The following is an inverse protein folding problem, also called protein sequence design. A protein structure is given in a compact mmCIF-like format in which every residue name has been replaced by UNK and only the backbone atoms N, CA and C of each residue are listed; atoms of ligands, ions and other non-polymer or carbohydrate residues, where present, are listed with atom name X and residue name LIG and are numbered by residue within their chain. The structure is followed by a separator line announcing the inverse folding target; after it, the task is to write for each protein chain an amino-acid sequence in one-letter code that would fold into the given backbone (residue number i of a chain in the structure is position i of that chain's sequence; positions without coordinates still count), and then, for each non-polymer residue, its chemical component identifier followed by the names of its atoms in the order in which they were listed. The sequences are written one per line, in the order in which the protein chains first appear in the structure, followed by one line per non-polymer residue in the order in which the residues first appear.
data_IF_992559951693
#
_entry.id   IF_992559951693
#
_cell.length_a   1.000
_cell.length_b   1.000
_cell.length_c   1.000
_cell.angle_alpha   90.00
_cell.angle_beta   90.00
_cell.angle_gamma   90.00
#
_symmetry.space_group_name_H-M   'P 1'
#
loop_
_entity.id
_entity.type
_entity.pdbx_description
1 polymer ?
2 non-polymer ?
3 non-polymer ?
4 water ?
#
# COMPACT_ATOMS: atom_id res chain seq x y z
N UNK A 1 -27.01 10.21 -15.86
CA UNK A 1 -26.95 10.21 -17.32
C UNK A 1 -26.02 9.00 -17.36
N UNK A 2 -24.73 9.14 -17.69
CA UNK A 2 -23.68 8.08 -17.73
C UNK A 2 -23.93 6.58 -17.71
N UNK A 3 -24.74 6.14 -16.76
CA UNK A 3 -25.19 4.76 -16.65
C UNK A 3 -25.56 4.15 -17.98
N UNK A 4 -24.64 3.30 -18.35
CA UNK A 4 -24.81 2.50 -19.53
C UNK A 4 -23.99 3.05 -20.67
N UNK A 5 -23.72 4.34 -20.72
CA UNK A 5 -23.01 4.88 -21.87
C UNK A 5 -21.54 4.97 -21.56
N UNK A 6 -20.69 4.92 -22.58
CA UNK A 6 -19.25 5.11 -22.42
C UNK A 6 -19.00 6.46 -21.83
N UNK A 7 -17.97 6.69 -21.02
CA UNK A 7 -17.68 7.99 -20.50
C UNK A 7 -16.43 8.45 -21.18
N UNK A 8 -16.15 9.74 -21.34
CA UNK A 8 -14.91 10.23 -21.97
C UNK A 8 -14.34 11.19 -20.93
N UNK A 9 -13.12 10.92 -20.43
CA UNK A 9 -12.53 11.70 -19.34
C UNK A 9 -11.04 11.75 -19.52
N UNK A 10 -10.38 12.57 -18.71
CA UNK A 10 -8.93 12.63 -18.71
C UNK A 10 -8.37 11.55 -17.78
N UNK A 11 -7.26 10.93 -18.15
CA UNK A 11 -6.54 9.99 -17.28
C UNK A 11 -5.09 10.10 -17.68
N UNK A 12 -4.15 9.62 -16.88
CA UNK A 12 -2.73 9.73 -17.19
C UNK A 12 -2.28 8.41 -17.78
N UNK A 13 -1.79 8.41 -19.01
CA UNK A 13 -1.39 7.19 -19.64
C UNK A 13 0.13 7.11 -19.70
N UNK A 14 0.65 5.91 -19.39
CA UNK A 14 2.06 5.67 -19.54
C UNK A 14 2.04 4.91 -20.86
N UNK A 15 2.47 5.59 -21.91
CA UNK A 15 2.50 4.96 -23.23
C UNK A 15 3.71 4.09 -23.22
N UNK A 16 4.83 4.45 -22.59
CA UNK A 16 5.98 3.56 -22.51
C UNK A 16 6.87 3.90 -21.33
N UNK A 17 7.57 2.87 -20.81
CA UNK A 17 8.42 3.03 -19.62
C UNK A 17 9.51 4.05 -19.79
N UNK A 18 9.70 4.60 -18.60
CA UNK A 18 10.70 5.60 -18.37
C UNK A 18 10.39 6.85 -19.20
N UNK A 19 9.10 7.08 -19.43
CA UNK A 19 8.64 8.33 -20.00
C UNK A 19 7.64 8.89 -18.99
N UNK A 20 7.37 10.19 -18.97
CA UNK A 20 6.27 10.80 -18.21
C UNK A 20 4.85 10.41 -18.59
N UNK A 21 3.97 10.75 -17.67
CA UNK A 21 2.57 10.51 -17.89
C UNK A 21 1.96 11.60 -18.75
N UNK A 22 1.09 11.16 -19.64
CA UNK A 22 0.38 12.12 -20.44
C UNK A 22 -1.08 12.09 -20.01
N UNK A 23 -1.69 13.26 -19.91
CA UNK A 23 -3.11 13.45 -19.62
C UNK A 23 -3.69 13.17 -20.99
N UNK A 24 -4.66 12.28 -21.17
CA UNK A 24 -5.20 11.91 -22.46
C UNK A 24 -6.69 11.86 -22.27
N UNK A 25 -7.42 12.11 -23.39
CA UNK A 25 -8.87 11.93 -23.37
C UNK A 25 -9.01 10.42 -23.65
N UNK A 26 -9.78 9.87 -22.72
CA UNK A 26 -9.97 8.43 -22.52
C UNK A 26 -11.48 8.15 -22.48
N UNK A 27 -11.79 6.99 -22.93
CA UNK A 27 -13.16 6.58 -22.96
C UNK A 27 -13.19 5.39 -22.05
N UNK A 28 -14.20 5.39 -21.20
CA UNK A 28 -14.38 4.44 -20.13
C UNK A 28 -15.68 3.67 -20.46
N UNK A 29 -15.53 2.48 -21.10
CA UNK A 29 -16.65 1.60 -21.42
C UNK A 29 -17.58 1.30 -20.25
N UNK A 30 -18.88 1.06 -20.41
CA UNK A 30 -19.76 0.64 -19.32
C UNK A 30 -19.40 -0.74 -18.76
N UNK A 31 -19.70 -0.94 -17.45
CA UNK A 31 -19.52 -2.17 -16.70
C UNK A 31 -20.20 -3.41 -17.21
N UNK A 32 -19.49 -4.50 -17.41
CA UNK A 32 -20.20 -5.73 -17.72
C UNK A 32 -20.72 -6.39 -16.40
N UNK A 33 -21.15 -7.66 -16.34
CA UNK A 33 -21.71 -8.17 -15.10
C UNK A 33 -20.63 -8.23 -14.05
N UNK A 34 -20.98 -7.96 -12.78
CA UNK A 34 -20.02 -7.98 -11.65
C UNK A 34 -18.86 -6.97 -11.77
N UNK A 35 -19.08 -5.86 -12.52
CA UNK A 35 -18.15 -4.77 -12.60
C UNK A 35 -18.83 -3.57 -11.96
N UNK A 36 -18.12 -2.55 -11.50
CA UNK A 36 -18.72 -1.35 -10.99
C UNK A 36 -17.85 -0.29 -11.63
N UNK A 37 -18.35 0.89 -11.97
CA UNK A 37 -17.52 1.88 -12.62
C UNK A 37 -17.49 2.98 -11.58
N UNK A 38 -16.32 3.40 -11.16
CA UNK A 38 -16.14 4.36 -10.09
C UNK A 38 -15.81 5.79 -10.58
N UNK A 39 -16.20 6.85 -9.88
CA UNK A 39 -15.76 8.20 -10.20
C UNK A 39 -14.72 8.46 -9.12
N UNK A 40 -13.48 8.61 -9.54
CA UNK A 40 -12.35 8.90 -8.64
C UNK A 40 -12.40 10.26 -7.89
N UNK A 41 -12.10 10.37 -6.59
CA UNK A 41 -12.11 11.64 -5.88
C UNK A 41 -10.69 12.05 -5.46
N UNK A 42 -9.78 11.10 -5.13
CA UNK A 42 -8.41 11.36 -4.65
C UNK A 42 -7.57 10.12 -4.84
N UNK A 43 -6.33 10.19 -5.31
CA UNK A 43 -5.53 9.01 -5.54
C UNK A 43 -4.18 9.30 -4.91
N UNK A 44 -3.53 8.37 -4.18
CA UNK A 44 -2.24 8.64 -3.60
C UNK A 44 -1.17 8.23 -4.56
N UNK A 45 -0.02 8.85 -4.48
CA UNK A 45 1.07 8.34 -5.28
C UNK A 45 1.98 7.44 -4.39
N UNK A 46 2.06 6.16 -4.74
CA UNK A 46 2.88 5.16 -4.11
C UNK A 46 4.09 4.85 -5.00
N UNK A 47 5.23 4.46 -4.44
CA UNK A 47 6.40 4.02 -5.19
C UNK A 47 6.03 2.82 -6.08
N UNK A 48 5.08 1.94 -5.78
CA UNK A 48 4.80 0.82 -6.66
C UNK A 48 4.30 1.23 -8.04
N UNK A 49 3.87 2.49 -8.16
CA UNK A 49 3.35 3.02 -9.42
C UNK A 49 4.51 3.44 -10.27
N UNK A 50 5.44 4.03 -9.55
CA UNK A 50 6.68 4.49 -10.09
C UNK A 50 7.53 3.28 -10.50
N UNK A 51 7.41 2.12 -9.80
CA UNK A 51 8.11 0.91 -10.18
C UNK A 51 7.77 0.44 -11.57
N UNK A 52 6.54 0.69 -12.03
CA UNK A 52 6.00 0.38 -13.35
C UNK A 52 6.71 1.14 -14.45
N UNK A 53 6.96 2.43 -14.09
CA UNK A 53 7.53 3.42 -15.02
C UNK A 53 9.00 3.07 -15.21
N UNK A 54 9.76 2.59 -14.20
CA UNK A 54 11.12 2.19 -14.50
C UNK A 54 11.19 0.85 -15.23
N UNK A 55 10.13 0.03 -15.32
CA UNK A 55 10.28 -1.26 -15.97
C UNK A 55 10.51 -2.30 -14.88
N UNK A 56 10.95 -1.93 -13.67
CA UNK A 56 11.08 -2.80 -12.53
C UNK A 56 9.81 -3.63 -12.34
N UNK A 57 8.65 -3.01 -12.21
CA UNK A 57 7.44 -3.79 -12.15
C UNK A 57 7.00 -3.92 -13.61
N UNK A 58 7.11 -5.14 -14.15
CA UNK A 58 6.71 -5.45 -15.54
C UNK A 58 5.22 -5.79 -15.48
N UNK A 59 4.44 -5.03 -16.25
CA UNK A 59 2.98 -5.15 -16.44
C UNK A 59 2.82 -4.74 -17.91
N UNK A 60 1.76 -5.12 -18.64
CA UNK A 60 1.52 -4.65 -20.01
C UNK A 60 1.25 -3.14 -20.12
N UNK A 61 1.96 -2.52 -21.06
CA UNK A 61 1.91 -1.10 -21.38
C UNK A 61 1.20 -1.01 -22.74
N UNK A 62 0.48 0.08 -23.11
CA UNK A 62 0.28 1.28 -22.30
C UNK A 62 -0.62 0.96 -21.13
N UNK A 63 -0.49 1.69 -20.04
CA UNK A 63 -1.19 1.34 -18.82
C UNK A 63 -1.72 2.61 -18.20
N UNK A 64 -2.78 2.46 -17.42
CA UNK A 64 -3.22 3.52 -16.50
C UNK A 64 -2.84 2.95 -15.11
N UNK A 65 -1.90 3.59 -14.41
CA UNK A 65 -1.41 3.14 -13.13
C UNK A 65 -2.35 3.53 -12.00
N UNK A 66 -1.88 3.76 -10.80
CA UNK A 66 -2.74 4.03 -9.67
C UNK A 66 -3.29 2.73 -9.10
N UNK A 67 -3.24 2.63 -7.76
CA UNK A 67 -3.88 1.57 -6.96
C UNK A 67 -4.23 2.14 -5.57
N UNK A 68 -3.74 3.28 -5.08
CA UNK A 68 -4.12 3.73 -3.74
C UNK A 68 -5.29 4.71 -3.84
N UNK A 69 -6.58 4.43 -3.58
CA UNK A 69 -7.59 5.45 -3.88
C UNK A 69 -8.96 5.30 -3.28
N UNK A 70 -9.80 6.33 -3.11
CA UNK A 70 -11.19 6.18 -2.73
C UNK A 70 -11.95 6.97 -3.77
N UNK A 71 -13.19 6.67 -4.13
CA UNK A 71 -13.99 7.46 -5.07
C UNK A 71 -15.47 7.28 -4.79
N UNK A 72 -16.38 7.40 -5.77
CA UNK A 72 -17.85 7.26 -5.56
C UNK A 72 -18.43 6.42 -6.70
N UNK A 73 -19.28 5.43 -6.50
CA UNK A 73 -19.80 4.51 -7.54
C UNK A 73 -20.77 5.22 -8.47
N UNK A 74 -20.52 5.21 -9.79
CA UNK A 74 -21.31 5.84 -10.82
C UNK A 74 -22.24 4.76 -11.35
N UNK A 75 -21.93 3.79 -12.24
CA UNK A 75 -22.90 2.73 -12.49
C UNK A 75 -22.46 1.42 -11.86
N UNK A 76 -23.36 0.47 -11.67
CA UNK A 76 -22.96 -0.86 -11.24
C UNK A 76 -23.52 -1.84 -12.28
N UNK A 77 -22.66 -2.72 -12.79
CA UNK A 77 -23.02 -3.73 -13.77
C UNK A 77 -23.97 -4.73 -13.15
N UNK A 78 -24.52 -5.54 -14.03
CA UNK A 78 -25.52 -6.58 -13.73
C UNK A 78 -25.00 -7.67 -12.80
N UNK A 79 -25.65 -7.86 -11.67
CA UNK A 79 -25.28 -8.89 -10.70
C UNK A 79 -24.36 -8.38 -9.59
N UNK A 80 -24.57 -7.15 -9.10
CA UNK A 80 -23.75 -6.53 -8.08
C UNK A 80 -24.61 -6.08 -6.92
N UNK A 81 -24.13 -6.77 -5.93
CA UNK A 81 -24.66 -6.91 -4.59
C UNK A 81 -24.10 -5.98 -3.52
N UNK A 82 -22.77 -5.93 -3.52
CA UNK A 82 -21.97 -5.28 -2.49
C UNK A 82 -22.02 -3.77 -2.43
N UNK A 83 -22.45 -3.17 -3.55
CA UNK A 83 -22.39 -1.73 -3.78
C UNK A 83 -23.60 -1.29 -4.65
N UNK A 84 -23.77 0.04 -4.62
CA UNK A 84 -24.89 0.80 -5.19
C UNK A 84 -24.27 2.13 -5.65
N UNK A 85 -24.82 2.80 -6.65
CA UNK A 85 -24.29 4.08 -7.07
C UNK A 85 -24.36 5.03 -5.92
N UNK A 86 -23.28 5.77 -5.84
CA UNK A 86 -23.21 6.86 -4.90
C UNK A 86 -22.53 6.53 -3.59
N UNK A 87 -22.16 5.23 -3.49
CA UNK A 87 -21.43 4.68 -2.37
C UNK A 87 -20.02 5.17 -2.54
N UNK A 88 -19.43 5.61 -1.43
CA UNK A 88 -18.00 5.86 -1.37
C UNK A 88 -17.36 4.44 -1.33
N UNK A 89 -16.26 4.25 -2.04
CA UNK A 89 -15.60 2.96 -2.18
C UNK A 89 -14.13 3.21 -2.21
N UNK A 90 -13.40 2.11 -2.02
CA UNK A 90 -11.96 2.08 -2.14
C UNK A 90 -11.80 0.88 -3.12
N UNK A 91 -11.24 1.12 -4.33
CA UNK A 91 -10.57 0.09 -5.14
C UNK A 91 -9.64 -0.78 -4.30
N UNK A 92 -9.52 -2.08 -4.56
CA UNK A 92 -8.63 -2.93 -3.76
C UNK A 92 -7.57 -3.54 -4.70
N UNK A 93 -6.24 -3.27 -4.64
CA UNK A 93 -5.35 -4.00 -5.54
C UNK A 93 -5.11 -5.48 -5.15
N UNK A 94 -5.43 -5.86 -3.88
CA UNK A 94 -5.49 -7.27 -3.51
C UNK A 94 -6.97 -7.64 -3.47
N UNK A 95 -7.48 -8.39 -4.44
CA UNK A 95 -8.89 -8.70 -4.53
C UNK A 95 -9.40 -9.55 -3.41
N UNK A 96 -10.68 -9.74 -3.18
CA UNK A 96 -11.08 -10.69 -2.19
C UNK A 96 -12.15 -11.46 -2.88
N UNK A 97 -11.75 -12.32 -3.82
CA UNK A 97 -12.73 -13.17 -4.52
C UNK A 97 -13.61 -14.10 -3.67
N UNK A 98 -13.52 -14.20 -2.35
CA UNK A 98 -14.31 -15.15 -1.56
C UNK A 98 -14.08 -16.67 -1.72
N UNK A 99 -13.87 -17.21 -2.93
CA UNK A 99 -13.84 -18.65 -3.13
C UNK A 99 -12.54 -19.41 -3.16
N UNK A 100 -11.39 -18.81 -2.91
CA UNK A 100 -10.26 -19.64 -3.25
C UNK A 100 -9.56 -20.18 -2.00
N UNK A 101 -8.53 -21.02 -2.25
CA UNK A 101 -7.58 -21.52 -1.28
C UNK A 101 -7.28 -20.48 -0.20
N UNK A 102 -6.67 -19.39 -0.70
CA UNK A 102 -6.23 -18.25 0.10
C UNK A 102 -7.37 -17.45 0.72
N UNK A 103 -8.56 -17.42 0.10
CA UNK A 103 -9.66 -16.63 0.62
C UNK A 103 -10.39 -17.30 1.73
N UNK A 104 -10.42 -18.63 1.75
CA UNK A 104 -11.07 -19.34 2.86
C UNK A 104 -10.11 -19.51 4.06
N UNK A 105 -8.81 -19.57 3.77
CA UNK A 105 -7.84 -19.80 4.81
C UNK A 105 -7.78 -18.71 5.86
N UNK A 106 -8.03 -18.86 7.17
CA UNK A 106 -8.03 -17.76 8.15
C UNK A 106 -6.82 -16.87 8.35
N UNK A 107 -5.76 -16.99 7.59
CA UNK A 107 -4.68 -16.01 7.62
C UNK A 107 -4.21 -15.63 6.19
N UNK A 108 -4.72 -16.23 5.11
CA UNK A 108 -4.14 -15.90 3.82
C UNK A 108 -4.99 -14.74 3.38
N UNK A 109 -4.42 -13.72 2.75
CA UNK A 109 -5.21 -12.60 2.24
C UNK A 109 -5.00 -12.29 0.76
N UNK A 110 -3.85 -12.81 0.26
CA UNK A 110 -3.34 -12.56 -1.08
C UNK A 110 -4.14 -13.41 -1.97
N UNK A 111 -5.29 -12.87 -2.37
CA UNK A 111 -6.22 -13.58 -3.20
C UNK A 111 -5.65 -14.16 -4.48
N UNK A 112 -6.06 -15.40 -4.72
CA UNK A 112 -5.72 -16.01 -6.00
C UNK A 112 -6.22 -15.37 -7.32
N UNK A 113 -6.79 -14.17 -7.31
CA UNK A 113 -7.14 -13.57 -8.58
C UNK A 113 -6.30 -12.31 -8.63
N UNK A 114 -5.17 -12.28 -7.92
CA UNK A 114 -4.36 -11.08 -7.83
C UNK A 114 -3.71 -10.89 -9.22
N UNK A 115 -3.32 -9.65 -9.67
CA UNK A 115 -2.67 -9.47 -10.99
C UNK A 115 -1.24 -9.09 -10.80
N UNK A 116 -0.66 -9.40 -9.63
CA UNK A 116 0.75 -9.13 -9.35
C UNK A 116 1.60 -10.28 -9.80
N UNK A 117 1.20 -11.50 -9.39
CA UNK A 117 2.00 -12.69 -9.63
C UNK A 117 2.40 -12.78 -11.12
N UNK A 118 1.42 -12.60 -12.01
CA UNK A 118 1.64 -12.65 -13.45
C UNK A 118 0.89 -11.46 -14.07
N UNK A 119 1.27 -10.16 -14.12
CA UNK A 119 0.37 -9.09 -14.58
C UNK A 119 -0.15 -9.33 -16.03
N UNK A 120 -1.46 -9.26 -16.23
CA UNK A 120 -2.06 -9.38 -17.56
C UNK A 120 -2.44 -7.96 -17.97
N UNK A 121 -2.76 -7.11 -16.99
CA UNK A 121 -3.23 -5.77 -17.19
C UNK A 121 -4.65 -5.72 -17.78
N UNK A 122 -5.57 -6.60 -17.34
CA UNK A 122 -6.91 -6.65 -17.89
C UNK A 122 -7.84 -6.88 -16.73
N UNK A 123 -9.11 -6.79 -17.08
CA UNK A 123 -10.22 -7.10 -16.21
C UNK A 123 -10.24 -8.60 -16.13
N UNK A 124 -10.89 -9.14 -15.12
CA UNK A 124 -11.00 -10.59 -14.93
C UNK A 124 -11.37 -11.45 -16.14
N UNK A 125 -12.03 -10.91 -17.17
CA UNK A 125 -12.43 -11.65 -18.36
C UNK A 125 -11.43 -11.53 -19.49
N UNK A 126 -10.24 -11.07 -19.18
CA UNK A 126 -9.22 -10.93 -20.18
C UNK A 126 -9.40 -9.67 -21.02
N UNK A 127 -10.29 -8.71 -20.72
CA UNK A 127 -10.40 -7.51 -21.58
C UNK A 127 -10.19 -6.12 -20.90
N UNK A 128 -9.95 -5.01 -21.64
CA UNK A 128 -9.87 -3.66 -21.05
C UNK A 128 -11.16 -2.88 -21.18
N UNK A 129 -11.60 -2.27 -20.09
CA UNK A 129 -12.58 -1.22 -20.19
C UNK A 129 -11.95 0.15 -20.58
N UNK A 130 -10.79 0.30 -21.26
CA UNK A 130 -10.23 1.61 -21.64
C UNK A 130 -9.75 1.61 -23.09
N UNK A 131 -9.86 2.71 -23.84
CA UNK A 131 -9.36 2.86 -25.22
C UNK A 131 -9.03 4.34 -25.37
N UNK A 132 -7.90 4.73 -25.94
CA UNK A 132 -7.58 6.13 -26.10
C UNK A 132 -7.37 6.13 -27.59
N UNK A 133 -8.27 6.73 -28.38
CA UNK A 133 -8.19 6.74 -29.87
C UNK A 133 -8.18 5.36 -30.58
N UNK A 134 -9.02 4.42 -30.09
CA UNK A 134 -9.13 3.09 -30.71
C UNK A 134 -8.19 2.09 -30.02
N UNK A 135 -6.96 2.58 -29.79
CA UNK A 135 -5.97 1.81 -29.08
C UNK A 135 -6.49 1.52 -27.67
N UNK A 136 -6.55 0.23 -27.31
CA UNK A 136 -6.61 -0.24 -25.94
C UNK A 136 -5.43 0.08 -25.03
N UNK A 137 -5.85 0.45 -23.82
CA UNK A 137 -4.96 0.81 -22.73
C UNK A 137 -5.17 -0.27 -21.68
N UNK A 138 -4.10 -0.72 -21.06
CA UNK A 138 -4.21 -1.77 -20.10
C UNK A 138 -4.63 -1.20 -18.77
N UNK A 139 -5.32 -2.08 -18.02
CA UNK A 139 -5.67 -1.87 -16.61
C UNK A 139 -4.48 -2.26 -15.76
N UNK A 140 -4.30 -1.67 -14.57
CA UNK A 140 -3.21 -1.97 -13.63
C UNK A 140 -3.81 -2.50 -12.36
N UNK A 141 -3.34 -3.71 -11.96
CA UNK A 141 -3.70 -4.46 -10.76
C UNK A 141 -5.19 -4.39 -10.56
N UNK A 142 -5.94 -4.49 -11.66
CA UNK A 142 -7.39 -4.40 -11.61
C UNK A 142 -7.97 -3.13 -10.94
N UNK A 143 -7.25 -2.03 -10.84
CA UNK A 143 -7.75 -0.80 -10.28
C UNK A 143 -7.66 0.38 -11.26
N UNK A 144 -6.47 0.64 -11.84
CA UNK A 144 -6.18 1.80 -12.69
C UNK A 144 -6.73 3.11 -12.15
N UNK A 145 -6.33 3.55 -10.95
CA UNK A 145 -7.00 4.66 -10.34
C UNK A 145 -6.49 6.04 -10.78
N UNK A 146 -5.51 6.22 -11.69
CA UNK A 146 -5.09 7.52 -12.25
C UNK A 146 -5.97 7.95 -13.46
N UNK A 147 -7.26 7.79 -13.32
CA UNK A 147 -8.22 8.05 -14.34
C UNK A 147 -9.31 8.72 -13.57
N UNK A 148 -10.10 9.49 -14.30
CA UNK A 148 -11.17 10.22 -13.66
C UNK A 148 -12.34 9.30 -13.40
N UNK A 149 -12.44 8.18 -14.12
CA UNK A 149 -13.46 7.16 -13.96
C UNK A 149 -12.71 5.89 -14.21
N UNK A 150 -13.11 4.80 -13.56
CA UNK A 150 -12.44 3.52 -13.76
C UNK A 150 -13.44 2.41 -13.55
N UNK A 151 -13.18 1.21 -14.02
CA UNK A 151 -14.08 0.10 -13.85
C UNK A 151 -13.23 -0.96 -13.09
N UNK A 152 -13.82 -1.56 -12.03
CA UNK A 152 -13.17 -2.54 -11.20
C UNK A 152 -14.09 -3.75 -11.09
N UNK A 153 -13.63 -4.99 -10.88
CA UNK A 153 -14.54 -6.11 -10.72
C UNK A 153 -15.15 -6.05 -9.38
N UNK A 154 -16.22 -6.74 -9.05
CA UNK A 154 -16.82 -6.61 -7.73
C UNK A 154 -15.89 -7.19 -6.67
N UNK A 155 -14.91 -8.03 -6.96
CA UNK A 155 -13.99 -8.51 -5.92
C UNK A 155 -12.94 -7.48 -5.54
N UNK A 156 -12.83 -6.37 -6.28
CA UNK A 156 -11.82 -5.35 -6.06
C UNK A 156 -12.40 -4.01 -5.62
N UNK A 157 -13.60 -3.95 -5.07
CA UNK A 157 -14.16 -2.69 -4.61
C UNK A 157 -14.72 -2.96 -3.21
N UNK A 158 -14.48 -2.04 -2.29
CA UNK A 158 -15.02 -2.12 -0.95
C UNK A 158 -15.81 -0.88 -0.59
N UNK A 159 -17.02 -1.06 -0.11
CA UNK A 159 -17.92 0.03 0.27
C UNK A 159 -17.43 0.65 1.57
N UNK A 160 -17.48 1.94 1.87
CA UNK A 160 -17.05 2.45 3.16
C UNK A 160 -18.03 3.49 3.70
N UNK A 161 -17.66 4.19 4.80
CA UNK A 161 -18.56 5.15 5.46
C UNK A 161 -18.74 6.39 4.59
N UNK A 162 -20.02 6.63 4.32
CA UNK A 162 -20.48 7.77 3.58
C UNK A 162 -20.05 9.03 4.29
N UNK A 163 -19.83 9.15 5.60
CA UNK A 163 -19.34 10.44 6.05
C UNK A 163 -17.82 10.49 5.95
N UNK A 164 -17.12 9.57 5.27
CA UNK A 164 -15.68 9.49 5.46
C UNK A 164 -14.89 10.44 4.62
N UNK A 165 -13.93 11.17 5.15
CA UNK A 165 -13.17 12.09 4.34
C UNK A 165 -12.32 11.41 3.28
N UNK A 166 -12.82 11.24 2.04
CA UNK A 166 -12.05 10.62 0.93
C UNK A 166 -10.68 11.20 0.53
N UNK A 167 -10.31 12.39 0.98
CA UNK A 167 -9.02 12.94 0.63
C UNK A 167 -8.00 12.46 1.65
N UNK A 168 -8.44 11.79 2.74
CA UNK A 168 -7.56 11.18 3.74
C UNK A 168 -7.78 9.68 3.72
N UNK A 169 -8.98 9.08 3.74
CA UNK A 169 -9.10 7.62 3.75
C UNK A 169 -8.57 7.02 2.49
N UNK A 170 -8.15 7.73 1.45
CA UNK A 170 -7.57 7.01 0.31
C UNK A 170 -6.29 6.29 0.66
N UNK A 171 -5.61 6.63 1.75
CA UNK A 171 -4.37 6.01 2.21
C UNK A 171 -4.53 4.56 2.64
N UNK A 172 -5.73 4.24 3.08
CA UNK A 172 -6.14 2.93 3.54
C UNK A 172 -6.24 1.99 2.35
N UNK A 173 -6.12 2.52 1.15
CA UNK A 173 -6.18 1.71 -0.03
C UNK A 173 -4.86 1.09 -0.32
N UNK A 174 -3.80 1.44 0.45
CA UNK A 174 -2.49 0.80 0.29
C UNK A 174 -1.47 1.13 1.34
N UNK A 175 -0.95 2.35 1.41
CA UNK A 175 0.20 2.74 2.20
C UNK A 175 0.03 2.64 3.70
N UNK A 176 -1.02 3.24 4.23
CA UNK A 176 -1.26 3.07 5.65
C UNK A 176 -1.58 1.61 5.84
N UNK A 177 -2.64 1.01 5.29
CA UNK A 177 -2.91 -0.38 5.54
C UNK A 177 -1.74 -1.30 5.32
N UNK A 178 -0.75 -1.06 4.46
CA UNK A 178 0.32 -2.02 4.38
C UNK A 178 1.19 -1.99 5.61
N UNK A 179 1.51 -0.83 6.16
CA UNK A 179 2.31 -0.73 7.36
C UNK A 179 1.53 -1.02 8.61
N UNK A 180 0.40 -0.43 8.92
CA UNK A 180 -0.31 -0.74 10.15
C UNK A 180 -0.62 -2.26 10.22
N UNK A 181 -0.92 -2.92 9.12
CA UNK A 181 -1.26 -4.33 9.08
C UNK A 181 -0.06 -5.15 9.44
N UNK A 182 1.14 -4.70 9.07
CA UNK A 182 2.30 -5.44 9.43
C UNK A 182 2.46 -5.48 10.94
N UNK A 183 2.18 -4.39 11.67
CA UNK A 183 2.32 -4.43 13.11
C UNK A 183 1.13 -5.09 13.78
N UNK A 184 -0.07 -4.74 13.40
CA UNK A 184 -1.27 -5.27 14.00
C UNK A 184 -1.66 -6.68 13.62
N UNK A 185 -1.67 -7.02 12.33
CA UNK A 185 -2.16 -8.31 11.87
C UNK A 185 -1.08 -9.28 11.49
N UNK A 186 0.03 -8.89 10.85
CA UNK A 186 1.08 -9.85 10.48
C UNK A 186 1.99 -10.20 11.69
N UNK A 187 2.84 -9.33 12.21
CA UNK A 187 3.62 -9.69 13.36
C UNK A 187 2.80 -9.89 14.62
N UNK A 188 1.59 -9.36 14.76
CA UNK A 188 0.81 -9.46 16.00
C UNK A 188 1.56 -9.00 17.26
N UNK A 189 2.00 -7.73 17.14
CA UNK A 189 2.76 -6.99 18.14
C UNK A 189 1.98 -7.08 19.41
N UNK A 190 2.57 -7.37 20.57
CA UNK A 190 1.79 -7.55 21.78
C UNK A 190 1.99 -6.41 22.71
N UNK A 191 1.10 -6.27 23.65
CA UNK A 191 1.21 -5.17 24.60
C UNK A 191 2.49 -5.28 25.45
N UNK A 192 3.23 -4.19 25.69
CA UNK A 192 4.51 -4.24 26.40
C UNK A 192 5.70 -4.40 25.46
N UNK A 193 5.55 -4.92 24.23
CA UNK A 193 6.70 -5.20 23.41
C UNK A 193 7.58 -4.02 22.98
N UNK A 194 8.71 -4.40 22.39
CA UNK A 194 9.72 -3.46 22.01
C UNK A 194 9.89 -3.81 20.58
N UNK A 195 9.51 -2.82 19.81
CA UNK A 195 9.53 -2.87 18.39
C UNK A 195 10.62 -1.98 17.84
N UNK A 196 11.28 -2.39 16.76
CA UNK A 196 12.24 -1.59 16.05
C UNK A 196 11.69 -1.43 14.63
N UNK A 197 11.42 -0.21 14.13
CA UNK A 197 10.92 0.07 12.80
C UNK A 197 12.12 0.55 11.97
N UNK A 198 12.44 -0.05 10.85
CA UNK A 198 13.57 0.34 10.01
C UNK A 198 13.04 1.18 8.87
N UNK A 199 13.54 2.38 8.60
CA UNK A 199 13.00 3.23 7.54
C UNK A 199 11.80 4.00 8.04
N UNK A 200 11.71 5.30 7.82
CA UNK A 200 10.59 6.02 8.41
C UNK A 200 9.77 6.86 7.43
N UNK A 201 9.62 6.37 6.18
CA UNK A 201 8.76 6.97 5.18
C UNK A 201 7.33 6.73 5.64
N UNK A 202 6.32 7.11 4.85
CA UNK A 202 4.93 7.00 5.25
C UNK A 202 4.44 5.61 5.62
N UNK A 203 5.04 4.50 5.12
CA UNK A 203 4.57 3.14 5.47
C UNK A 203 5.10 2.80 6.84
N UNK A 204 6.31 3.34 7.13
CA UNK A 204 7.03 3.18 8.39
C UNK A 204 6.26 3.92 9.44
N UNK A 205 5.81 5.13 9.20
CA UNK A 205 4.98 5.80 10.16
C UNK A 205 3.71 5.01 10.41
N UNK A 206 3.13 4.32 9.43
CA UNK A 206 1.98 3.48 9.65
C UNK A 206 2.20 2.29 10.60
N UNK A 207 3.36 1.62 10.45
CA UNK A 207 3.85 0.52 11.28
C UNK A 207 3.89 1.07 12.69
N UNK A 208 4.52 2.23 12.92
CA UNK A 208 4.68 2.84 14.26
C UNK A 208 3.36 3.00 14.96
N UNK A 209 2.35 3.35 14.15
CA UNK A 209 0.99 3.46 14.57
C UNK A 209 0.39 2.12 14.96
N UNK A 210 0.71 1.07 14.18
CA UNK A 210 0.20 -0.27 14.41
C UNK A 210 0.65 -0.68 15.76
N UNK A 211 1.98 -0.51 15.96
CA UNK A 211 2.72 -0.89 17.17
C UNK A 211 2.07 -0.19 18.35
N UNK A 212 1.78 1.09 18.12
CA UNK A 212 1.10 1.89 19.08
C UNK A 212 -0.29 1.33 19.26
N UNK A 213 -1.04 0.90 18.27
CA UNK A 213 -2.39 0.41 18.50
C UNK A 213 -2.41 -0.88 19.31
N UNK A 214 -1.32 -1.66 19.13
CA UNK A 214 -1.13 -2.98 19.75
C UNK A 214 -0.66 -2.87 21.18
N UNK A 215 -0.09 -1.70 21.49
CA UNK A 215 0.35 -1.38 22.83
C UNK A 215 1.81 -1.69 23.11
N UNK A 216 2.73 -1.70 22.12
CA UNK A 216 4.18 -1.95 22.34
C UNK A 216 4.59 -0.90 23.36
N UNK A 217 5.56 -1.12 24.26
CA UNK A 217 5.91 -0.04 25.16
C UNK A 217 7.19 0.65 24.74
N UNK A 218 7.74 0.25 23.60
CA UNK A 218 8.92 0.90 23.11
C UNK A 218 8.92 0.71 21.61
N UNK A 219 8.89 1.81 20.87
CA UNK A 219 8.98 1.76 19.40
C UNK A 219 10.18 2.63 18.97
N UNK A 220 11.31 1.98 18.64
CA UNK A 220 12.58 2.61 18.24
C UNK A 220 12.48 2.83 16.72
N UNK A 221 12.55 4.07 16.21
CA UNK A 221 12.49 4.34 14.80
C UNK A 221 13.90 4.43 14.30
N UNK A 222 14.29 3.81 13.21
CA UNK A 222 15.68 3.99 12.81
C UNK A 222 15.83 4.36 11.33
N UNK A 223 16.67 5.37 11.14
CA UNK A 223 16.82 6.00 9.85
C UNK A 223 18.10 6.77 9.79
N UNK A 224 18.91 6.57 8.77
CA UNK A 224 20.14 7.34 8.49
C UNK A 224 19.90 8.82 8.22
N UNK A 225 18.63 9.12 7.97
CA UNK A 225 18.16 10.49 7.80
C UNK A 225 17.39 11.01 8.98
N UNK A 226 18.22 11.74 9.74
CA UNK A 226 17.91 12.45 10.97
C UNK A 226 16.61 13.24 10.92
N UNK A 227 16.38 13.80 9.77
CA UNK A 227 15.26 14.66 9.58
C UNK A 227 13.94 13.92 9.72
N UNK A 228 13.92 12.58 9.62
CA UNK A 228 12.66 11.86 9.76
C UNK A 228 12.22 11.65 11.18
N UNK A 229 13.00 12.02 12.20
CA UNK A 229 12.70 11.63 13.55
C UNK A 229 11.58 12.30 14.27
N UNK A 230 11.30 13.56 13.97
CA UNK A 230 10.28 14.28 14.71
C UNK A 230 8.85 13.76 14.54
N UNK A 231 8.48 13.56 13.25
CA UNK A 231 7.16 13.09 12.81
C UNK A 231 6.94 11.70 13.32
N UNK A 232 7.99 10.88 13.19
CA UNK A 232 8.05 9.55 13.79
C UNK A 232 7.75 9.64 15.28
N UNK A 233 8.41 10.59 16.00
CA UNK A 233 8.20 10.73 17.44
C UNK A 233 6.76 11.01 17.72
N UNK A 234 6.36 11.95 16.88
CA UNK A 234 5.05 12.52 16.88
C UNK A 234 4.04 11.40 16.73
N UNK A 235 4.32 10.48 15.82
CA UNK A 235 3.38 9.40 15.65
C UNK A 235 3.60 8.20 16.64
N UNK A 236 4.63 8.12 17.48
CA UNK A 236 4.70 7.07 18.46
C UNK A 236 6.11 6.56 18.80
N UNK A 237 7.14 6.87 17.97
CA UNK A 237 8.50 6.44 18.29
C UNK A 237 8.83 7.01 19.66
N UNK A 238 9.28 6.10 20.53
CA UNK A 238 9.65 6.55 21.86
C UNK A 238 11.08 7.07 21.74
N UNK A 239 11.87 6.51 20.83
CA UNK A 239 13.20 7.01 20.59
C UNK A 239 13.37 6.73 19.13
N UNK A 240 14.44 7.31 18.63
CA UNK A 240 14.83 7.22 17.24
C UNK A 240 16.33 7.03 17.08
N UNK A 241 16.91 6.07 16.32
CA UNK A 241 18.38 6.05 16.21
C UNK A 241 18.93 6.23 14.80
N UNK A 242 19.92 7.10 14.53
CA UNK A 242 20.51 7.24 13.21
C UNK A 242 21.71 6.33 13.15
N UNK A 243 21.71 5.29 12.29
CA UNK A 243 22.85 4.40 12.10
C UNK A 243 24.18 5.09 11.90
N UNK A 244 24.40 6.23 11.22
CA UNK A 244 25.72 6.90 11.11
C UNK A 244 26.23 7.68 12.33
N UNK A 245 25.55 7.51 13.47
CA UNK A 245 26.00 8.11 14.69
C UNK A 245 26.98 7.23 15.44
N UNK A 246 26.96 5.93 15.16
CA UNK A 246 27.67 5.00 15.99
C UNK A 246 28.88 4.56 15.27
N UNK A 247 29.81 3.91 15.96
CA UNK A 247 30.94 3.28 15.31
C UNK A 247 30.61 1.79 15.24
N UNK A 248 29.83 1.33 16.19
CA UNK A 248 29.39 -0.07 16.28
C UNK A 248 28.42 -0.36 15.13
N UNK A 249 28.16 -1.61 14.65
CA UNK A 249 26.91 -2.02 14.06
C UNK A 249 25.64 -1.53 14.70
N UNK A 250 24.64 -1.58 13.87
CA UNK A 250 23.37 -1.09 14.30
C UNK A 250 22.72 -2.27 15.00
N UNK A 251 22.78 -3.52 14.53
CA UNK A 251 22.06 -4.59 15.25
C UNK A 251 22.59 -4.86 16.66
N UNK A 252 23.89 -4.53 16.84
CA UNK A 252 24.62 -4.57 18.09
C UNK A 252 24.07 -3.39 18.88
N UNK A 253 24.21 -2.13 18.45
CA UNK A 253 23.67 -1.05 19.26
C UNK A 253 22.16 -1.15 19.47
N UNK A 254 21.43 -2.03 18.80
CA UNK A 254 20.04 -2.20 19.07
C UNK A 254 19.83 -3.30 20.05
N UNK A 255 20.48 -4.46 19.95
CA UNK A 255 20.27 -5.52 20.96
C UNK A 255 20.81 -5.12 22.35
N UNK A 256 21.92 -4.38 22.30
CA UNK A 256 22.60 -3.83 23.45
C UNK A 256 21.58 -2.97 24.18
N UNK A 257 21.06 -2.04 23.39
CA UNK A 257 19.98 -1.10 23.71
C UNK A 257 18.79 -1.76 24.35
N UNK A 258 18.41 -2.91 23.79
CA UNK A 258 17.24 -3.65 24.20
C UNK A 258 17.49 -4.81 25.16
N UNK A 259 18.72 -5.08 25.70
CA UNK A 259 18.95 -6.14 26.67
C UNK A 259 18.57 -7.46 26.06
N UNK A 260 19.20 -7.78 24.95
CA UNK A 260 18.83 -9.05 24.33
C UNK A 260 18.12 -9.02 22.99
N UNK A 261 17.87 -7.84 22.40
CA UNK A 261 17.24 -7.72 21.10
C UNK A 261 15.79 -7.43 21.35
N UNK A 262 15.21 -6.75 20.36
CA UNK A 262 13.83 -6.30 20.45
C UNK A 262 12.85 -7.44 20.20
N UNK A 263 11.59 -7.33 20.58
CA UNK A 263 10.61 -8.37 20.30
C UNK A 263 10.32 -8.59 18.84
N UNK A 264 9.78 -7.51 18.21
CA UNK A 264 9.36 -7.43 16.80
C UNK A 264 10.25 -6.52 15.98
N UNK A 265 10.74 -6.73 14.76
CA UNK A 265 11.50 -5.70 14.05
C UNK A 265 10.85 -5.62 12.68
N UNK A 266 10.77 -4.46 12.02
CA UNK A 266 10.06 -4.34 10.75
C UNK A 266 10.99 -3.67 9.79
N UNK A 267 11.12 -4.10 8.55
CA UNK A 267 11.97 -3.34 7.64
C UNK A 267 11.11 -2.54 6.62
N UNK A 268 10.88 -1.20 6.73
CA UNK A 268 10.12 -0.53 5.68
C UNK A 268 11.02 0.26 4.68
N UNK A 269 12.33 -0.02 4.72
CA UNK A 269 13.28 0.50 3.75
C UNK A 269 13.20 -0.29 2.46
N UNK A 270 12.90 -1.61 2.42
CA UNK A 270 12.96 -2.41 1.20
C UNK A 270 14.38 -2.79 0.70
N UNK A 271 15.55 -2.81 1.39
CA UNK A 271 16.80 -3.29 0.77
C UNK A 271 17.28 -4.54 1.46
N UNK A 272 18.28 -5.22 0.88
CA UNK A 272 18.77 -6.52 1.40
C UNK A 272 19.57 -6.52 2.76
N UNK A 273 20.54 -5.60 2.84
CA UNK A 273 21.36 -5.37 4.02
C UNK A 273 20.51 -5.13 5.25
N UNK A 274 19.59 -4.17 5.29
CA UNK A 274 18.83 -3.91 6.48
C UNK A 274 17.76 -4.97 6.71
N UNK A 275 17.46 -5.87 5.77
CA UNK A 275 16.44 -6.89 5.98
C UNK A 275 16.94 -7.99 6.86
N UNK A 276 18.18 -8.32 6.55
CA UNK A 276 18.94 -9.27 7.31
C UNK A 276 19.34 -8.62 8.61
N UNK A 277 19.79 -7.35 8.69
CA UNK A 277 20.04 -6.62 9.94
C UNK A 277 18.81 -6.66 10.86
N UNK A 278 17.65 -6.28 10.31
CA UNK A 278 16.40 -6.28 11.05
C UNK A 278 16.12 -7.70 11.52
N UNK A 279 16.59 -8.81 10.91
CA UNK A 279 16.42 -10.14 11.46
C UNK A 279 17.25 -10.23 12.75
N UNK A 280 18.57 -10.04 12.64
CA UNK A 280 19.46 -10.21 13.77
C UNK A 280 19.14 -9.35 14.99
N UNK A 281 18.39 -8.26 14.97
CA UNK A 281 18.27 -7.55 16.23
C UNK A 281 16.93 -7.65 16.89
N UNK A 282 16.17 -8.68 16.52
CA UNK A 282 15.00 -8.98 17.30
C UNK A 282 15.41 -10.24 18.09
N UNK A 283 14.77 -10.62 19.21
CA UNK A 283 15.25 -11.65 20.12
C UNK A 283 15.50 -13.00 19.49
N UNK A 284 16.65 -13.52 19.80
CA UNK A 284 17.08 -14.84 19.38
C UNK A 284 16.12 -16.03 19.56
N UNK A 285 15.52 -16.19 20.71
CA UNK A 285 14.64 -17.31 20.87
C UNK A 285 13.19 -17.06 20.54
N UNK A 286 12.70 -15.83 20.43
CA UNK A 286 11.30 -15.66 20.03
C UNK A 286 11.10 -14.33 19.27
N UNK A 287 12.12 -13.73 18.64
CA UNK A 287 11.96 -12.46 17.93
C UNK A 287 11.28 -12.74 16.61
N UNK A 288 10.41 -11.83 16.18
CA UNK A 288 9.68 -11.93 14.91
C UNK A 288 10.13 -10.72 14.08
N UNK A 289 10.40 -10.95 12.79
CA UNK A 289 10.80 -9.90 11.87
C UNK A 289 9.96 -9.95 10.60
N UNK A 290 9.26 -8.86 10.27
CA UNK A 290 8.42 -8.72 9.07
C UNK A 290 9.11 -7.86 8.01
N UNK A 291 9.26 -8.35 6.79
CA UNK A 291 9.71 -7.55 5.64
C UNK A 291 8.39 -6.96 5.16
N UNK A 292 8.14 -5.68 5.43
CA UNK A 292 6.89 -5.05 4.99
C UNK A 292 6.93 -4.96 3.45
N UNK A 293 7.98 -4.45 2.80
CA UNK A 293 7.93 -4.49 1.36
C UNK A 293 9.30 -4.71 0.83
N UNK A 294 9.25 -5.39 -0.32
CA UNK A 294 10.39 -5.78 -1.15
C UNK A 294 10.11 -5.42 -2.62
N UNK A 295 11.05 -4.69 -3.16
CA UNK A 295 10.88 -4.07 -4.46
C UNK A 295 10.88 -5.18 -5.54
N UNK A 296 10.34 -4.91 -6.73
CA UNK A 296 10.05 -5.91 -7.77
C UNK A 296 11.26 -6.56 -8.45
N UNK A 297 12.41 -5.93 -8.35
CA UNK A 297 13.61 -6.41 -9.02
C UNK A 297 14.61 -7.03 -8.02
N UNK A 298 14.05 -7.49 -6.89
CA UNK A 298 14.88 -7.98 -5.82
C UNK A 298 15.74 -9.13 -6.25
N UNK A 299 16.99 -8.92 -5.82
CA UNK A 299 18.00 -9.95 -5.93
C UNK A 299 17.87 -10.79 -4.63
N UNK A 300 18.81 -11.73 -4.51
CA UNK A 300 18.95 -12.68 -3.41
C UNK A 300 19.85 -12.04 -2.38
N UNK A 301 19.40 -12.22 -1.14
CA UNK A 301 20.15 -11.81 0.03
C UNK A 301 20.94 -13.01 0.52
N UNK A 302 21.99 -12.83 1.33
CA UNK A 302 22.78 -13.91 1.90
C UNK A 302 22.49 -13.80 3.37
N UNK A 303 21.97 -14.85 3.97
CA UNK A 303 21.58 -14.82 5.36
C UNK A 303 22.08 -16.13 5.98
N UNK A 304 22.51 -16.21 7.24
CA UNK A 304 23.04 -17.49 7.75
C UNK A 304 21.96 -18.21 8.52
N UNK A 305 21.49 -19.40 8.06
CA UNK A 305 20.27 -20.06 8.51
C UNK A 305 20.21 -20.18 10.01
N UNK A 306 21.41 -20.18 10.55
CA UNK A 306 21.68 -20.11 11.98
C UNK A 306 20.90 -19.10 12.80
N UNK A 307 20.54 -17.93 12.22
CA UNK A 307 19.74 -16.96 12.89
C UNK A 307 18.31 -17.49 13.08
N UNK A 308 17.86 -18.51 12.36
CA UNK A 308 16.53 -19.02 12.59
C UNK A 308 16.58 -20.12 13.62
N UNK A 309 17.70 -20.84 13.70
CA UNK A 309 17.86 -22.01 14.55
C UNK A 309 17.49 -21.80 16.00
N UNK A 310 17.74 -20.64 16.58
CA UNK A 310 17.41 -20.39 17.97
C UNK A 310 15.96 -20.10 18.25
N UNK A 311 15.16 -19.80 17.21
CA UNK A 311 13.76 -19.56 17.40
C UNK A 311 13.27 -18.26 16.77
N UNK A 312 14.04 -17.42 16.06
CA UNK A 312 13.46 -16.30 15.29
C UNK A 312 12.39 -16.64 14.22
N UNK A 313 11.29 -15.89 14.04
CA UNK A 313 10.29 -16.05 12.96
C UNK A 313 10.44 -14.95 11.89
N UNK A 314 10.33 -15.21 10.59
CA UNK A 314 10.59 -14.24 9.50
C UNK A 314 9.46 -14.48 8.53
N UNK A 315 8.76 -13.37 8.39
CA UNK A 315 7.52 -13.36 7.67
C UNK A 315 7.61 -12.30 6.62
N UNK A 316 6.81 -12.46 5.56
CA UNK A 316 6.57 -11.38 4.62
C UNK A 316 5.07 -11.27 4.39
N UNK A 317 4.55 -10.17 3.83
CA UNK A 317 3.12 -9.99 3.52
C UNK A 317 2.88 -8.90 2.46
N UNK A 318 1.73 -8.98 1.72
CA UNK A 318 1.20 -7.97 0.81
C UNK A 318 -0.03 -7.35 1.50
N UNK A 319 -0.26 -6.04 1.41
CA UNK A 319 -1.38 -5.31 2.00
C UNK A 319 -1.57 -5.48 3.52
N UNK A 320 -0.50 -5.61 4.29
CA UNK A 320 -0.61 -5.72 5.74
C UNK A 320 -1.28 -6.99 6.21
N UNK A 321 -1.28 -7.94 5.30
CA UNK A 321 -1.88 -9.23 5.55
C UNK A 321 -3.38 -9.12 5.75
N UNK A 322 -4.04 -8.02 5.39
CA UNK A 322 -5.45 -7.85 5.68
C UNK A 322 -6.29 -8.53 4.62
N UNK A 323 -7.45 -9.14 4.86
CA UNK A 323 -8.29 -9.65 3.77
C UNK A 323 -9.05 -8.40 3.34
N UNK A 324 -8.84 -8.03 2.08
CA UNK A 324 -9.20 -6.72 1.60
C UNK A 324 -10.61 -6.32 1.75
N UNK A 325 -11.58 -7.10 1.28
CA UNK A 325 -12.95 -6.64 1.42
C UNK A 325 -13.44 -6.55 2.87
N UNK A 326 -12.97 -7.54 3.62
CA UNK A 326 -13.21 -7.58 5.02
C UNK A 326 -12.71 -6.36 5.81
N UNK A 327 -11.44 -5.99 5.62
CA UNK A 327 -10.85 -5.03 6.51
C UNK A 327 -10.97 -3.55 6.18
N UNK A 328 -10.82 -3.15 4.92
CA UNK A 328 -10.87 -1.74 4.56
C UNK A 328 -12.11 -1.00 5.09
N UNK A 329 -13.34 -1.49 5.07
CA UNK A 329 -14.43 -1.05 5.92
C UNK A 329 -14.12 -0.85 7.35
N UNK A 330 -13.51 -1.82 8.02
CA UNK A 330 -13.27 -1.68 9.47
C UNK A 330 -12.16 -0.69 9.75
N UNK A 331 -11.16 -0.56 8.88
CA UNK A 331 -10.13 0.45 9.04
C UNK A 331 -10.73 1.86 8.84
N UNK A 332 -11.76 2.07 7.98
CA UNK A 332 -12.39 3.39 7.87
C UNK A 332 -13.18 3.58 9.14
N UNK A 333 -14.05 2.66 9.56
CA UNK A 333 -14.84 2.77 10.80
C UNK A 333 -14.07 3.19 12.02
N UNK A 334 -12.82 2.67 12.09
CA UNK A 334 -11.82 2.99 13.08
C UNK A 334 -11.32 4.42 12.96
N UNK A 335 -10.89 4.80 11.72
CA UNK A 335 -10.49 6.16 11.39
C UNK A 335 -11.70 7.02 11.71
N UNK A 336 -12.93 6.63 11.46
CA UNK A 336 -14.04 7.52 11.78
C UNK A 336 -14.18 7.69 13.30
N UNK A 337 -13.85 6.62 14.05
CA UNK A 337 -13.81 6.60 15.51
C UNK A 337 -12.58 7.34 16.11
N UNK A 338 -11.86 8.22 15.39
CA UNK A 338 -10.72 9.03 15.88
C UNK A 338 -9.55 8.26 16.60
N UNK A 339 -9.16 7.14 15.99
CA UNK A 339 -8.01 6.32 16.42
C UNK A 339 -6.70 6.70 15.69
N UNK A 340 -6.58 6.41 14.37
CA UNK A 340 -5.42 6.86 13.60
C UNK A 340 -5.72 8.27 13.07
N UNK A 341 -4.67 9.00 12.69
CA UNK A 341 -4.84 10.22 11.95
C UNK A 341 -3.97 9.99 10.73
N UNK A 342 -4.60 9.98 9.56
CA UNK A 342 -3.83 9.83 8.34
C UNK A 342 -3.08 11.16 8.02
N UNK A 343 -3.48 12.22 8.73
CA UNK A 343 -2.93 13.58 8.59
C UNK A 343 -1.44 13.83 8.63
N UNK A 344 -0.65 13.26 9.57
CA UNK A 344 0.80 13.40 9.54
C UNK A 344 1.46 12.83 8.27
N UNK A 345 0.71 11.93 7.61
CA UNK A 345 1.30 11.25 6.47
C UNK A 345 1.08 12.01 5.18
N UNK A 346 0.13 12.97 5.15
CA UNK A 346 -0.17 13.73 3.94
C UNK A 346 0.57 15.04 4.08
N UNK A 347 1.45 15.20 3.13
CA UNK A 347 2.39 16.28 3.20
C UNK A 347 2.20 17.14 1.94
N UNK A 348 1.54 16.64 0.90
CA UNK A 348 1.33 17.47 -0.26
C UNK A 348 0.08 16.96 -0.89
N UNK A 349 -0.85 17.84 -1.24
CA UNK A 349 -1.94 17.41 -2.09
C UNK A 349 -1.83 18.37 -3.27
N UNK A 350 -1.88 17.81 -4.49
CA UNK A 350 -1.77 18.52 -5.76
C UNK A 350 -3.11 18.41 -6.46
N UNK A 351 -3.41 19.04 -7.60
CA UNK A 351 -4.53 18.62 -8.43
C UNK A 351 -4.13 17.41 -9.27
N UNK A 352 -5.00 16.48 -9.70
CA UNK A 352 -4.62 15.39 -10.56
C UNK A 352 -3.84 15.80 -11.81
N UNK A 353 -3.99 16.98 -12.45
CA UNK A 353 -3.16 17.26 -13.64
C UNK A 353 -1.63 17.32 -13.31
N UNK A 354 -1.21 17.69 -12.08
CA UNK A 354 0.19 17.71 -11.69
C UNK A 354 0.67 16.30 -11.30
N UNK A 355 0.21 15.23 -11.95
CA UNK A 355 0.67 13.87 -11.72
C UNK A 355 2.18 13.79 -11.85
N UNK A 356 2.82 14.13 -12.95
CA UNK A 356 4.27 14.03 -13.07
C UNK A 356 4.95 14.87 -12.02
N UNK A 357 4.30 15.95 -11.60
CA UNK A 357 4.89 16.86 -10.62
C UNK A 357 4.88 16.08 -9.31
N UNK A 358 3.82 15.29 -9.06
CA UNK A 358 3.70 14.46 -7.87
C UNK A 358 4.70 13.32 -7.79
N UNK A 359 5.22 12.88 -8.91
CA UNK A 359 6.17 11.83 -8.94
C UNK A 359 7.49 12.45 -8.68
N UNK A 360 7.95 13.56 -9.26
CA UNK A 360 9.26 14.13 -8.95
C UNK A 360 9.58 14.29 -7.47
N UNK A 361 8.54 14.68 -6.72
CA UNK A 361 8.62 14.78 -5.29
C UNK A 361 8.90 13.42 -4.68
N UNK A 362 8.16 12.38 -5.07
CA UNK A 362 8.33 10.98 -4.67
C UNK A 362 9.75 10.55 -4.85
N UNK A 363 10.23 11.00 -6.00
CA UNK A 363 11.52 10.55 -6.40
C UNK A 363 12.65 11.32 -5.76
N UNK A 364 12.48 12.57 -5.30
CA UNK A 364 13.56 13.19 -4.53
C UNK A 364 13.26 12.98 -3.05
N UNK A 365 12.17 12.34 -2.72
CA UNK A 365 12.01 11.90 -1.39
C UNK A 365 11.52 12.94 -0.45
N UNK A 366 11.58 14.27 -0.59
CA UNK A 366 10.87 14.99 0.48
C UNK A 366 9.39 15.17 0.11
N UNK A 367 8.69 14.13 0.54
CA UNK A 367 7.27 14.03 0.45
C UNK A 367 7.00 12.75 1.23
N UNK A 368 6.26 12.77 2.36
CA UNK A 368 5.76 11.51 2.95
C UNK A 368 4.74 10.87 1.98
N UNK A 369 3.58 11.53 1.81
CA UNK A 369 2.61 11.11 0.83
C UNK A 369 2.02 12.30 0.06
N UNK A 370 1.90 12.14 -1.26
CA UNK A 370 1.19 13.07 -2.10
C UNK A 370 -0.13 12.46 -2.56
N UNK A 371 -1.15 13.25 -2.25
CA UNK A 371 -2.51 12.98 -2.68
C UNK A 371 -2.84 13.81 -3.94
N UNK A 372 -3.43 13.19 -4.94
CA UNK A 372 -3.78 13.88 -6.15
C UNK A 372 -5.29 13.99 -6.08
N UNK A 373 -5.86 15.20 -5.97
CA UNK A 373 -7.31 15.39 -5.93
C UNK A 373 -7.85 15.42 -7.38
N UNK A 374 -9.05 14.90 -7.61
CA UNK A 374 -9.67 14.92 -8.93
C UNK A 374 -10.60 16.12 -9.10
X LIG B 1 1.30 0.76 -3.11
X LIG C 1 -9.59 -15.41 -3.45
X LIG D 1 11.07 5.50 1.36
X LIG D 1 11.79 5.08 0.11
X LIG D 1 11.25 6.93 1.80
X LIG D 1 11.48 4.44 2.49
X LIG D 1 12.87 4.21 2.81
X LIG D 1 13.18 4.80 4.18
X LIG D 1 14.37 4.19 4.70
X LIG D 1 13.48 6.28 4.14
X LIG D 1 12.92 6.92 5.29
X LIG D 1 15.00 6.35 4.16
X LIG D 1 15.40 7.58 4.78
X LIG D 1 15.34 5.18 5.03
X LIG D 1 16.70 4.61 4.83
X LIG D 1 17.27 4.34 3.64
X LIG D 1 18.33 3.54 3.79
X LIG D 1 18.42 3.35 5.10
X LIG D 1 19.37 2.54 5.68
X LIG D 1 20.30 1.93 4.95
X LIG D 1 19.24 2.41 7.01
X LIG D 1 18.26 3.01 7.70
X LIG D 1 17.36 3.80 7.14
X LIG D 1 17.42 4.00 5.79
X LIG D 1 9.27 5.49 1.42
X LIG D 1 8.48 4.32 2.57
X LIG D 1 7.14 4.91 2.91
X LIG D 1 9.33 4.03 3.78
X LIG D 1 8.22 3.03 1.60
X LIG D 1 8.50 3.05 0.18
X LIG D 1 9.98 2.76 -0.03
X LIG D 1 10.24 1.69 0.88
X LIG D 1 10.24 2.28 -1.43
X LIG D 1 10.94 3.28 -2.18
X LIG D 1 11.29 1.20 -1.22
X LIG D 1 12.64 1.74 -1.21
X LIG D 1 10.82 0.63 0.12
X LIG D 1 9.60 -0.21 -0.06
X LIG D 1 9.44 -0.86 -1.21
X LIG D 1 8.26 -1.48 -1.13
X LIG D 1 7.52 -1.30 0.01
X LIG D 1 8.35 -0.31 1.20
X LIG D 1 7.90 -2.30 -2.31
X LIG D 1 7.01 -3.15 -2.34
X LIG D 1 8.66 -2.01 -3.36
X LIG D 1 13.56 7.64 5.57
X LIG D 1 16.04 8.04 4.16
X LIG D 1 20.28 2.06 3.96
X LIG D 1 20.99 1.36 5.38
X LIG D 1 11.89 3.31 -1.88
X LIG D 1 13.10 1.36 -0.40
X LIG D 1 8.46 -2.50 -4.20
X LIG D 1 9.31 -1.26 -3.23
#
# INVERSE_FOLDING_TARGET
STAGKVIKCKAAVLWEEKKPFSIEEVEVAPPKAHEVRIKMVATGICRSDDHVVSGTLVTPLPVIAGHEAAGIVESIGEGVTTVRPGDKVIPLFTPQCGKCRVCKHPEGNFCLKNDLSMPRGTMQDGTSRFTCRGKPIHHFLGTSTFSQYTVVDEISVAKIDAASPLEKVCLIGCGFSTGYGSAVKVAKVTQGSTCAVFGLGGVGLSVIMGCKAAGAARIIGVDINKDKFAKAKEVGATECVNPQDYKKPIQEVLTEMSNGGVDFSFEVIGRLDTMVTALSCCQEAYGVSVIVGVPPDSQNLSMNPMLLLSGRTWKGAIFGGFKSKDSVPKLVADFMAKKFALDPLITHVLPFEKINEGFDLLRSGESIRTILTF
ZN ZN
ZN ZN
TAD PA O1A O2A O5B C5B C4B O4B C3B O3B C2B O2B C1B N9A C8A N7A C5A C6A N6A N1A C2A N3A C4A C3 PN O1N O2N O5D C5D C4D O4D C3D O3D C2D O2D C1D C2N N3N C4N C5N S1N C6N O6N N6N HO3A HO2A H61A H62A HO3N HO2N H61N H62N
#
